data_IF_134768488607
#
_entry.id   IF_134768488607
#
_cell.length_a   1.000
_cell.length_b   1.000
_cell.length_c   1.000
_cell.angle_alpha   90.00
_cell.angle_beta   90.00
_cell.angle_gamma   90.00
#
_symmetry.space_group_name_H-M   'P 1'
#
loop_
_entity.id
_entity.type
_entity.pdbx_description
1 polymer ?
#
# COMPACT_ATOMS: atom_id res chain seq x y z
N UNK A 1 2.46 14.25 -12.06
CA UNK A 1 3.15 14.58 -11.72
C UNK A 1 3.41 14.74 -9.78
N UNK A 2 4.87 14.83 -9.53
CA UNK A 2 5.18 15.27 -8.33
C UNK A 2 4.54 16.48 -7.54
N UNK A 3 3.44 16.81 -6.33
CA UNK A 3 3.23 17.97 -6.09
C UNK A 3 3.57 18.59 -5.41
N UNK A 4 4.79 18.35 -4.87
CA UNK A 4 5.49 19.00 -4.02
C UNK A 4 7.21 19.45 -4.92
N UNK A 5 8.19 18.77 -5.79
CA UNK A 5 8.77 19.04 -7.08
C UNK A 5 7.80 18.70 -8.15
N UNK A 6 7.60 19.83 -8.69
CA UNK A 6 6.63 20.29 -9.98
C UNK A 6 7.44 19.77 -11.54
N UNK A 7 8.62 19.77 -11.64
CA UNK A 7 9.50 19.43 -12.40
C UNK A 7 9.29 17.96 -12.37
N UNK A 8 9.15 17.33 -11.24
CA UNK A 8 9.68 15.69 -11.20
C UNK A 8 8.18 15.34 -11.52
N UNK A 9 8.15 14.10 -12.78
CA UNK A 9 7.52 13.25 -13.00
C UNK A 9 7.78 11.94 -13.01
N UNK A 10 6.64 10.80 -12.99
CA UNK A 10 6.96 9.61 -12.91
C UNK A 10 6.32 8.46 -13.81
N UNK A 11 6.27 7.54 -14.74
CA UNK A 11 5.31 7.40 -14.99
C UNK A 11 5.47 5.45 -14.88
N UNK A 12 3.77 5.17 -15.00
CA UNK A 12 3.90 3.55 -15.54
C UNK A 12 4.21 2.99 -16.96
N UNK A 13 4.55 2.47 -17.12
CA UNK A 13 4.46 1.91 -18.38
C UNK A 13 4.25 0.52 -18.42
N UNK A 14 3.65 -0.57 -19.72
CA UNK A 14 3.07 -1.84 -19.64
C UNK A 14 4.37 -3.02 -19.51
N UNK A 15 5.42 -2.47 -19.75
CA UNK A 15 6.76 -3.04 -19.91
C UNK A 15 7.44 -3.83 -18.43
N UNK A 16 6.37 -3.10 -17.36
CA UNK A 16 6.52 -3.30 -16.24
C UNK A 16 7.74 -2.37 -15.55
N UNK A 17 8.37 -1.31 -16.19
CA UNK A 17 8.60 -0.40 -15.87
C UNK A 17 8.02 0.53 -15.12
N UNK A 18 9.13 1.33 -14.40
CA UNK A 18 8.47 2.63 -13.82
C UNK A 18 9.49 3.71 -14.29
N UNK A 19 9.48 5.11 -14.94
CA UNK A 19 10.17 5.78 -15.75
C UNK A 19 9.95 6.98 -14.57
N UNK A 20 11.29 8.28 -14.67
CA UNK A 20 11.34 9.33 -13.61
C UNK A 20 11.56 9.81 -14.45
N UNK A 21 10.85 11.30 -14.78
CA UNK A 21 11.88 12.08 -16.03
C UNK A 21 11.59 13.87 -14.85
N UNK A 22 12.98 14.36 -15.31
CA UNK A 22 12.84 15.75 -15.04
C UNK A 22 12.23 16.79 -16.10
N UNK A 23 10.90 17.61 -16.29
CA UNK A 23 10.79 18.17 -17.39
C UNK A 23 12.05 19.50 -17.77
N UNK A 24 13.02 19.86 -16.51
CA UNK A 24 13.82 20.41 -17.41
C UNK A 24 14.92 19.46 -18.16
N UNK A 25 14.84 18.55 -18.47
CA UNK A 25 15.54 17.73 -19.10
C UNK A 25 14.78 16.78 -20.10
N UNK A 26 15.86 16.70 -21.55
CA UNK A 26 14.77 16.65 -22.25
C UNK A 26 15.02 14.54 -22.43
N UNK A 27 15.21 14.16 -21.19
CA UNK A 27 15.30 12.26 -21.23
C UNK A 27 15.19 11.92 -19.82
N UNK A 28 14.74 10.96 -20.10
CA UNK A 28 14.06 9.74 -18.85
C UNK A 28 15.39 9.80 -18.06
N UNK A 29 15.58 10.26 -16.64
CA UNK A 29 16.05 10.43 -14.94
C UNK A 29 16.60 8.67 -14.87
N UNK A 30 15.72 8.25 -14.89
CA UNK A 30 16.34 6.72 -14.28
C UNK A 30 14.79 5.90 -14.83
N UNK A 31 14.85 4.59 -15.58
CA UNK A 31 14.27 3.42 -15.08
C UNK A 31 14.03 1.88 -14.46
N UNK A 32 13.13 2.11 -13.26
CA UNK A 32 13.26 0.78 -12.71
C UNK A 32 12.40 -0.35 -13.48
N UNK A 33 13.16 -1.50 -13.73
CA UNK A 33 11.98 -2.45 -14.20
C UNK A 33 11.99 -3.74 -12.77
N UNK A 34 10.40 -3.99 -12.87
CA UNK A 34 9.89 -4.52 -11.86
C UNK A 34 9.45 -6.11 -12.42
N UNK A 35 9.23 -7.05 -11.54
CA UNK A 35 8.67 -8.33 -11.97
C UNK A 35 7.44 -8.61 -12.03
N UNK A 36 6.16 -7.93 -12.00
CA UNK A 36 4.99 -7.64 -12.94
C UNK A 36 4.97 -6.10 -12.72
N UNK A 37 3.46 -5.74 -13.99
CA UNK A 37 3.11 -4.51 -14.17
C UNK A 37 3.04 -3.51 -12.84
N UNK A 38 3.05 -2.17 -12.86
CA UNK A 38 2.45 -1.20 -11.96
C UNK A 38 1.45 -0.76 -12.73
N UNK A 39 0.45 -0.98 -12.20
CA UNK A 39 -1.07 -0.44 -12.63
C UNK A 39 -1.54 1.12 -12.43
N UNK A 40 -0.98 1.61 -11.03
CA UNK A 40 -0.81 3.30 -10.48
C UNK A 40 0.39 3.32 -9.68
N UNK A 41 0.65 4.85 -10.09
CA UNK A 41 1.64 5.67 -9.08
C UNK A 41 1.00 6.77 -8.93
N UNK A 42 0.96 7.01 -7.16
CA UNK A 42 0.97 8.11 -6.27
C UNK A 42 2.36 8.44 -5.46
N UNK A 43 2.28 10.12 -6.02
CA UNK A 43 3.55 10.74 -5.21
C UNK A 43 3.14 11.45 -3.48
N UNK A 44 3.75 10.91 -2.59
CA UNK A 44 3.50 11.74 -1.40
C UNK A 44 3.30 13.26 -1.10
N UNK A 45 2.43 14.01 -0.63
CA UNK A 45 2.29 15.18 -1.23
C UNK A 45 3.13 16.24 -0.23
N UNK A 46 3.85 15.43 1.04
CA UNK A 46 4.70 16.03 1.64
C UNK A 46 5.53 15.49 1.78
N UNK A 47 6.32 14.36 1.30
CA UNK A 47 7.50 14.14 1.16
C UNK A 47 7.99 14.11 -0.65
N UNK A 48 8.30 15.05 -1.23
CA UNK A 48 8.73 14.80 -2.74
C UNK A 48 9.94 13.95 -2.93
N UNK A 49 10.57 12.95 -2.89
CA UNK A 49 10.78 12.00 -3.22
C UNK A 49 10.60 10.78 -2.93
N UNK A 50 9.47 10.62 -2.19
CA UNK A 50 9.01 9.50 -1.66
C UNK A 50 7.74 9.17 -2.63
N UNK A 51 7.28 7.72 -3.18
CA UNK A 51 5.88 7.91 -4.11
C UNK A 51 5.97 6.07 -3.73
N UNK A 52 4.18 5.86 -3.96
CA UNK A 52 3.88 4.13 -3.70
C UNK A 52 3.11 4.17 -4.93
N UNK A 53 3.64 2.76 -5.62
CA UNK A 53 3.23 2.26 -6.84
C UNK A 53 2.18 0.57 -6.11
N UNK A 54 0.94 1.01 -6.96
CA UNK A 54 0.25 -0.45 -7.11
C UNK A 54 0.98 -1.30 -8.15
N UNK A 55 1.05 -2.49 -7.49
CA UNK A 55 1.79 -3.53 -8.65
C UNK A 55 0.46 -4.56 -8.67
N UNK A 56 0.80 -5.17 -9.73
CA UNK A 56 -0.33 -6.43 -10.08
C UNK A 56 0.27 -7.98 -9.43
N UNK A 57 1.37 -7.72 -8.70
CA UNK A 57 1.42 -8.48 -7.90
C UNK A 57 1.28 -8.41 -6.62
N UNK A 58 -0.09 -8.16 -6.30
CA UNK A 58 -1.34 -7.99 -5.26
C UNK A 58 -0.17 -7.20 -4.06
N UNK A 59 0.81 -6.38 -4.25
CA UNK A 59 2.03 -6.08 -3.22
C UNK A 59 1.72 -4.69 -3.95
N UNK A 60 2.12 -3.10 -3.03
CA UNK A 60 1.96 -2.54 -2.65
C UNK A 60 3.71 -1.57 -2.94
N UNK A 61 4.48 -0.86 -3.33
CA UNK A 61 5.69 -0.84 -3.15
C UNK A 61 5.72 0.74 -2.90
N UNK A 62 6.48 1.22 -1.73
CA UNK A 62 7.25 3.08 -1.33
C UNK A 62 8.45 2.69 -1.84
N UNK A 63 8.73 3.59 -2.68
CA UNK A 63 9.98 3.94 -3.18
C UNK A 63 10.83 5.32 -2.99
N UNK A 64 11.67 5.40 -2.58
CA UNK A 64 12.76 6.88 -2.98
C UNK A 64 12.99 7.25 -4.23
N UNK A 65 12.53 8.10 -4.71
CA UNK A 65 12.97 8.58 -5.96
C UNK A 65 14.79 9.02 -6.07
N UNK A 66 15.32 8.56 -5.20
CA UNK A 66 16.69 9.01 -5.19
C UNK A 66 17.58 7.65 -4.90
N UNK A 67 16.26 6.70 -4.87
CA UNK A 67 16.90 4.92 -4.63
C UNK A 67 16.28 4.52 -4.47
N UNK A 68 15.98 3.50 -5.62
CA UNK A 68 14.84 2.58 -6.94
C UNK A 68 15.57 1.46 -6.63
N UNK A 69 16.72 0.66 -6.83
CA UNK A 69 17.88 -0.05 -6.41
C UNK A 69 16.86 -1.32 -5.04
N UNK A 70 16.08 -0.24 -4.23
CA UNK A 70 15.24 -1.18 -2.53
C UNK A 70 14.02 -0.47 -2.67
N UNK A 71 12.95 -1.06 -2.52
CA UNK A 71 11.87 -0.29 -1.88
C UNK A 71 12.47 -0.19 -0.43
N UNK A 72 11.58 1.02 -0.16
CA UNK A 72 11.58 1.72 0.97
C UNK A 72 10.51 1.05 2.27
N UNK A 73 9.32 0.50 1.48
CA UNK A 73 8.20 -0.61 2.64
C UNK A 73 7.50 -1.47 1.39
N UNK A 74 7.26 -2.45 1.58
CA UNK A 74 6.37 -3.32 1.00
C UNK A 74 4.92 -3.88 1.73
N UNK A 75 4.14 -3.25 1.15
CA UNK A 75 2.40 -3.43 1.49
C UNK A 75 2.17 -4.50 1.55
N UNK A 76 1.70 -5.25 2.38
CA UNK A 76 0.59 -6.62 1.60
C UNK A 76 -0.39 -6.65 2.38
N UNK A 77 -1.26 -7.31 1.63
CA UNK A 77 -2.67 -7.86 2.38
C UNK A 77 -3.55 -8.15 1.61
N UNK A 78 -3.47 -7.29 0.18
CA UNK A 78 -4.11 -7.51 -1.27
C UNK A 78 -4.40 -9.03 -1.34
N UNK A 79 -5.49 -9.71 -1.79
CA UNK A 79 -5.60 -10.84 -2.35
C UNK A 79 -5.44 -11.53 -4.06
N UNK A 80 -5.49 -9.71 -4.56
CA UNK A 80 -5.69 -9.79 -6.48
C UNK A 80 -4.82 -8.75 -6.54
N UNK A 81 -4.45 -8.21 -7.87
CA UNK A 81 -4.00 -7.46 -8.18
C UNK A 81 -4.83 -5.62 -8.07
N UNK A 82 -3.75 -4.91 -7.30
CA UNK A 82 -3.88 -3.35 -6.92
C UNK A 82 -4.03 -2.63 -8.03
N UNK A 83 -5.31 -2.11 -8.56
CA UNK A 83 -5.52 -0.86 -9.13
C UNK A 83 -5.07 0.24 -9.18
N UNK A 84 -5.00 0.87 -8.03
CA UNK A 84 -4.94 2.29 -7.56
C UNK A 84 -4.73 2.55 -6.30
N UNK A 85 -4.02 3.44 -6.27
CA UNK A 85 -3.19 4.21 -4.63
C UNK A 85 -3.21 5.40 -4.98
N UNK A 86 -3.70 5.91 -3.76
CA UNK A 86 -3.23 7.76 -3.47
C UNK A 86 -3.71 8.03 -2.10
N UNK A 87 -2.93 8.80 -2.09
CA UNK A 87 -2.10 9.26 -0.74
C UNK A 87 -3.13 10.39 0.10
N UNK A 88 -2.98 10.20 1.52
CA UNK A 88 -3.46 11.32 2.21
C UNK A 88 -2.82 12.65 1.98
N UNK A 89 -3.30 13.69 2.09
CA UNK A 89 -2.99 15.34 1.97
C UNK A 89 -1.78 15.42 3.07
N UNK A 90 -2.06 14.60 4.18
CA UNK A 90 -1.10 14.31 5.54
C UNK A 90 -0.05 13.81 5.10
N UNK A 91 0.76 13.30 3.91
CA UNK A 91 1.24 12.29 3.79
C UNK A 91 1.81 11.19 4.16
N UNK A 92 1.01 10.65 5.89
CA UNK A 92 1.18 9.83 6.35
C UNK A 92 0.62 8.47 5.98
N UNK A 93 -0.72 8.65 5.20
CA UNK A 93 -1.55 7.48 5.03
C UNK A 93 -1.71 7.60 3.85
N UNK A 94 -2.02 6.20 3.04
CA UNK A 94 -2.32 5.97 2.37
C UNK A 94 -2.96 4.85 1.79
N UNK A 95 -4.30 4.85 0.46
CA UNK A 95 -5.34 4.23 0.24
C UNK A 95 -4.90 3.38 -0.92
N UNK A 96 -5.26 2.37 -1.08
CA UNK A 96 -5.59 1.16 -2.21
C UNK A 96 -6.87 0.85 -2.82
N UNK A 97 -6.83 0.52 -3.98
CA UNK A 97 -8.30 0.15 -4.29
C UNK A 97 -7.72 -1.62 -5.12
N UNK A 98 -8.23 -2.51 -5.16
CA UNK A 98 -7.92 -3.43 -5.88
C UNK A 98 -8.91 -4.36 -6.48
N UNK A 99 -8.89 -5.24 -7.49
CA UNK A 99 -9.58 -6.35 -8.19
C UNK A 99 -10.38 -7.07 -6.89
N UNK A 100 -9.88 -7.49 -6.11
CA UNK A 100 -10.36 -7.98 -5.09
C UNK A 100 -11.59 -7.75 -4.45
N UNK A 101 -11.97 -6.59 -4.85
CA UNK A 101 -13.42 -5.71 -4.41
C UNK A 101 -13.39 -4.86 -2.89
N UNK A 102 -11.61 -4.65 -2.53
CA UNK A 102 -11.69 -4.31 -1.15
C UNK A 102 -10.98 -2.90 -1.83
N UNK A 103 -11.00 -1.54 -0.66
CA UNK A 103 -10.40 -0.78 -0.49
C UNK A 103 -9.23 -1.22 0.71
N UNK A 104 -8.05 -0.92 0.90
CA UNK A 104 -7.83 -0.90 2.03
C UNK A 104 -6.70 0.41 2.65
N UNK A 105 -6.11 0.83 3.87
CA UNK A 105 -5.74 1.72 4.12
C UNK A 105 -4.84 1.98 4.41
N UNK A 106 -3.39 2.23 4.58
CA UNK A 106 -2.12 2.03 5.00
C UNK A 106 -1.55 3.13 6.07
N UNK A 107 -0.79 2.73 6.97
CA UNK A 107 0.40 4.11 7.26
C UNK A 107 2.02 3.40 6.37
N UNK A 108 2.58 4.64 5.78
CA UNK A 108 3.32 4.70 5.08
C UNK A 108 4.65 3.55 5.74
N UNK A 109 4.75 3.79 7.13
CA UNK A 109 5.70 2.89 7.70
C UNK A 109 5.42 1.39 7.74
N UNK A 110 4.17 0.97 7.87
CA UNK A 110 3.65 -0.02 8.14
C UNK A 110 3.37 -0.97 7.05
N UNK A 111 3.96 -2.12 6.88
CA UNK A 111 3.76 -3.46 5.52
C UNK A 111 2.51 -3.95 5.94
N UNK A 112 1.70 -3.58 6.55
CA UNK A 112 0.10 -3.87 6.79
C UNK A 112 -0.86 -2.83 6.83
N UNK A 113 -2.21 -3.36 6.17
CA UNK A 113 -3.37 -2.59 6.29
C UNK A 113 -3.85 -2.09 8.05
N UNK A 114 -3.96 -0.55 8.04
CA UNK A 114 -4.71 -0.49 9.30
C UNK A 114 -6.35 -0.66 9.06
N UNK A 115 -6.95 -0.75 8.60
CA UNK A 115 -8.29 -0.97 7.45
C UNK A 115 -8.77 -1.34 6.82
N UNK A 116 -9.89 -1.89 6.32
CA UNK A 116 -10.48 -2.45 5.19
C UNK A 116 -12.12 -2.34 5.06
N UNK A 117 -12.14 -1.96 3.79
CA UNK A 117 -13.93 -1.49 3.55
C UNK A 117 -13.87 -2.43 2.40
N UNK A 118 -15.12 -3.30 2.51
CA UNK A 118 -16.18 -3.65 1.46
C UNK A 118 -17.13 -4.05 1.95
N UNK A 119 -18.17 -4.29 0.37
CA UNK A 119 -19.56 -4.24 0.57
C UNK A 119 -19.86 -5.59 -0.31
N UNK A 120 -21.38 -6.23 0.05
CA UNK A 120 -21.93 -7.16 -0.99
C UNK A 120 -21.69 -6.99 -2.27
N UNK A 121 -22.01 -5.66 -2.78
CA UNK A 121 -22.52 -5.26 -3.95
C UNK A 121 -21.07 -4.58 -4.50
N UNK A 122 -20.22 -4.55 -3.94
CA UNK A 122 -18.96 -3.76 -4.80
C UNK A 122 -18.12 -4.54 -5.13
N UNK A 123 -18.14 -4.43 -6.86
CA UNK A 123 -17.22 -5.08 -7.54
C UNK A 123 -15.64 -4.27 -7.32
N UNK A 124 -15.28 -5.13 -8.74
CA UNK A 124 -13.60 -4.27 -9.05
C UNK A 124 -13.41 -3.16 -8.70
N UNK A 125 -12.35 -2.23 -7.95
CA UNK A 125 -11.98 -0.95 -8.08
C UNK A 125 -11.41 -0.69 -9.17
N UNK A 126 -11.38 0.27 -9.69
CA UNK A 126 -11.24 0.80 -10.60
C UNK A 126 -10.00 2.26 -10.32
N UNK A 127 -10.76 3.35 -9.39
CA UNK A 127 -9.89 4.78 -8.85
C UNK A 127 -10.36 4.35 -7.28
N UNK A 128 -9.61 4.95 -6.77
CA UNK A 128 -9.37 5.10 -5.26
C UNK A 128 -8.97 7.00 -4.90
N UNK A 129 -9.50 7.74 -4.35
CA UNK A 129 -9.22 8.91 -4.10
C UNK A 129 -9.28 9.91 -2.63
N UNK A 130 -8.39 10.22 -2.15
CA UNK A 130 -8.52 10.40 -0.92
C UNK A 130 -8.82 11.80 -0.67
N UNK A 131 -10.06 12.22 0.06
CA UNK A 131 -10.57 13.93 -0.17
C UNK A 131 -9.51 14.83 0.58
N UNK A 132 -9.15 16.10 0.31
CA UNK A 132 -8.23 17.10 0.51
C UNK A 132 -8.61 17.35 1.79
N UNK A 133 -9.85 16.83 2.51
CA UNK A 133 -10.04 17.06 3.81
C UNK A 133 -9.17 16.54 4.96
N UNK A 134 -8.92 15.05 4.13
CA UNK A 134 -8.17 14.11 4.98
C UNK A 134 -9.47 13.39 5.57
N UNK A 135 -10.43 13.56 5.48
CA UNK A 135 -11.60 12.76 6.28
C UNK A 135 -12.01 11.60 5.41
N UNK A 136 -12.27 11.79 4.01
CA UNK A 136 -12.96 10.88 3.17
C UNK A 136 -12.10 10.00 2.32
N UNK A 137 -12.55 8.99 2.06
CA UNK A 137 -12.45 8.62 0.87
C UNK A 137 -13.28 7.66 -0.35
N UNK A 138 -12.94 8.62 -1.80
CA UNK A 138 -13.91 7.91 -2.69
C UNK A 138 -13.31 6.75 -2.97
N UNK A 139 -14.54 6.33 -3.38
CA UNK A 139 -13.76 4.95 -4.69
C UNK A 139 -14.77 4.75 -5.75
N UNK A 140 -14.05 4.30 -7.02
CA UNK A 140 -15.10 4.10 -7.85
C UNK A 140 -15.07 2.24 -8.41
N UNK A 141 -16.12 1.70 -8.80
CA UNK A 141 -16.16 0.95 -8.65
C UNK A 141 -16.62 0.42 -10.22
N UNK A 142 -16.72 -0.90 -10.62
CA UNK A 142 -17.22 -1.15 -11.85
C UNK A 142 -18.31 -1.29 -12.15
N UNK A 143 -19.11 -1.37 -11.16
CA UNK A 143 -20.92 -1.11 -10.91
C UNK A 143 -21.02 -0.22 -11.28
N UNK A 144 -20.32 0.45 -11.71
CA UNK A 144 -20.71 2.34 -11.84
C UNK A 144 -21.05 2.80 -10.93
N UNK A 145 -20.83 2.73 -9.57
CA UNK A 145 -20.93 3.53 -8.03
C UNK A 145 -19.81 4.50 -8.00
N UNK A 146 -19.85 5.36 -7.61
CA UNK A 146 -18.62 5.90 -6.40
C UNK A 146 -19.27 6.03 -5.33
N UNK A 147 -18.58 5.78 -4.45
CA UNK A 147 -18.96 5.21 -3.03
C UNK A 147 -17.96 6.44 -1.98
N UNK A 148 -18.43 7.12 -0.86
CA UNK A 148 -17.54 7.65 0.36
C UNK A 148 -17.31 7.09 1.43
N UNK A 149 -16.45 6.96 1.94
CA UNK A 149 -16.09 6.29 2.90
C UNK A 149 -15.62 7.28 3.75
N UNK A 150 -15.40 7.34 5.17
CA UNK A 150 -14.61 7.39 6.23
C UNK A 150 -13.26 7.23 6.16
N UNK A 151 -12.40 7.53 6.18
CA UNK A 151 -10.77 7.67 6.33
C UNK A 151 -10.38 6.92 7.91
N UNK A 152 -11.20 7.21 8.65
CA UNK A 152 -11.34 6.53 9.83
C UNK A 152 -13.01 6.38 10.35
N UNK A 153 -12.88 5.36 10.11
CA UNK A 153 -14.82 4.51 10.60
C UNK A 153 -14.99 4.86 12.06
N UNK A 154 -14.42 5.40 12.73
CA UNK A 154 -14.62 5.33 14.34
C UNK A 154 -15.13 7.34 14.82
N UNK A 155 -14.41 7.48 13.41
CA UNK A 155 -14.62 8.80 13.78
C UNK A 155 -15.77 9.64 13.49
N UNK A 156 -16.62 10.59 14.40
CA UNK A 156 -17.62 11.40 14.68
C UNK A 156 -17.67 12.46 13.60
N UNK A 157 -18.53 12.69 13.06
CA UNK A 157 -18.73 13.83 11.98
C UNK A 157 -19.29 14.75 12.67
N UNK A 158 -19.05 16.31 12.63
CA UNK A 158 -19.48 17.40 12.98
C UNK A 158 -18.67 17.48 14.09
N UNK A 159 -19.09 18.98 15.09
CA UNK A 159 -17.90 19.39 16.31
C UNK A 159 -18.04 19.23 17.16
N UNK A 160 -17.21 17.93 17.42
CA UNK A 160 -16.65 17.67 19.16
C UNK A 160 -16.62 18.97 20.41
N UNK A 161 -17.22 18.35 21.07
CA UNK A 161 -16.96 19.49 22.32
C UNK A 161 -15.47 19.10 23.03
N UNK A 162 -15.10 20.07 24.10
CA UNK A 162 -13.75 19.99 24.09
C UNK A 162 -13.38 18.88 25.17
N UNK A 163 -14.32 18.53 26.17
CA UNK A 163 -14.39 17.48 26.82
C UNK A 163 -14.56 16.00 26.19
N UNK A 164 -15.29 16.00 25.39
CA UNK A 164 -15.06 15.03 24.12
C UNK A 164 -14.05 14.62 23.40
N UNK A 165 -13.41 15.78 22.82
CA UNK A 165 -12.40 15.60 21.95
C UNK A 165 -11.51 15.13 22.76
N UNK A 166 -10.82 15.97 23.92
CA UNK A 166 -10.02 15.25 25.25
C UNK A 166 -10.03 13.85 25.62
N UNK A 167 -11.18 13.52 25.91
CA UNK A 167 -11.75 11.95 26.24
C UNK A 167 -11.32 11.10 25.39
N UNK A 168 -11.14 11.72 23.53
CA UNK A 168 -10.94 10.99 22.29
C UNK A 168 -9.34 10.18 21.94
N UNK A 169 -8.75 12.02 22.87
CA UNK A 169 -7.45 11.33 22.73
C UNK A 169 -6.70 10.84 23.30
N UNK A 170 -7.32 11.17 24.69
CA UNK A 170 -6.90 9.77 25.48
C UNK A 170 -6.88 8.73 25.31
N UNK A 171 -7.95 8.05 24.75
CA UNK A 171 -8.24 6.74 24.59
C UNK A 171 -7.07 6.05 23.35
N UNK A 172 -7.08 7.15 22.43
CA UNK A 172 -5.75 6.77 20.83
C UNK A 172 -4.58 6.65 22.04
N UNK A 173 -4.39 7.43 22.77
CA UNK A 173 -2.97 7.56 23.58
C UNK A 173 -3.20 6.63 23.99
N UNK A 174 -3.98 5.54 25.07
CA UNK A 174 -4.21 4.44 25.74
C UNK A 174 -4.02 3.30 24.95
N UNK A 175 -4.75 3.55 23.90
CA UNK A 175 -4.62 2.29 22.66
C UNK A 175 -3.30 2.40 21.99
N UNK A 176 -2.64 3.58 21.80
CA UNK A 176 -1.07 3.45 21.48
C UNK A 176 -0.32 2.67 22.18
N UNK A 177 -0.22 3.00 23.58
CA UNK A 177 0.37 2.61 24.83
C UNK A 177 0.66 0.94 25.47
N UNK A 178 -0.89 0.82 25.11
CA UNK A 178 -1.33 -0.58 25.36
C UNK A 178 -1.20 -1.70 23.77
N UNK A 179 -1.14 -0.83 22.63
CA UNK A 179 -0.60 -1.69 21.14
C UNK A 179 -0.09 -3.11 21.26
N UNK A 180 0.65 -3.37 21.99
CA UNK A 180 1.24 -4.63 22.14
C UNK A 180 0.54 -5.45 22.93
N UNK A 181 -0.46 -5.46 23.56
CA UNK A 181 -1.00 -6.14 24.69
C UNK A 181 -2.01 -7.18 23.83
N UNK A 182 -1.59 -8.50 24.17
CA UNK A 182 -1.86 -10.03 23.01
C UNK A 182 -3.11 -9.34 22.69
N UNK A 183 -4.09 -8.96 23.72
CA UNK A 183 -5.83 -9.10 23.67
C UNK A 183 -6.34 -7.84 22.76
N UNK A 184 -5.53 -6.63 23.09
CA UNK A 184 -5.67 -5.43 22.27
C UNK A 184 -5.57 -5.63 21.50
N UNK A 185 -4.22 -5.68 20.77
CA UNK A 185 -3.65 -6.57 19.10
C UNK A 185 -4.83 -7.30 18.97
N UNK A 186 -5.46 -8.26 19.40
CA UNK A 186 -6.15 -9.37 18.81
C UNK A 186 -7.73 -8.30 18.23
N UNK A 187 -8.28 -7.70 19.30
CA UNK A 187 -9.14 -7.22 18.86
C UNK A 187 -9.13 -6.19 17.90
N UNK A 188 -8.20 -5.31 18.05
CA UNK A 188 -8.09 -4.12 16.70
C UNK A 188 -7.77 -4.93 15.60
N UNK A 189 -6.89 -5.79 15.55
CA UNK A 189 -6.88 -6.56 14.52
C UNK A 189 -8.03 -7.24 13.40
N UNK A 190 -8.60 -7.77 14.44
CA UNK A 190 -10.04 -8.44 14.10
C UNK A 190 -10.73 -7.52 13.02
N UNK A 191 -10.90 -8.44 12.27
CA UNK A 191 -11.59 -7.15 10.85
C UNK A 191 -12.71 -8.42 10.02
N UNK A 192 -14.14 -8.56 9.99
CA UNK A 192 -14.85 -9.56 9.37
C UNK A 192 -14.48 -9.15 7.88
N UNK A 193 -14.04 -9.77 6.82
CA UNK A 193 -13.74 -10.05 5.82
C UNK A 193 -14.58 -10.63 4.74
N UNK A 194 -15.03 -11.05 3.94
CA UNK A 194 -15.93 -11.66 2.79
C UNK A 194 -14.93 -12.94 2.89
N UNK A 195 -15.78 -13.94 2.46
CA UNK A 195 -15.90 -15.38 2.71
C UNK A 195 -14.42 -15.62 1.17
N UNK A 196 -14.82 -14.82 0.46
CA UNK A 196 -13.72 -15.08 -1.00
C UNK A 196 -12.17 -14.45 -0.44
N UNK A 197 -12.58 -13.35 -0.37
CA UNK A 197 -10.95 -12.87 0.37
C UNK A 197 -10.31 -13.47 1.77
N UNK A 198 -11.16 -14.34 2.50
CA UNK A 198 -10.39 -14.68 3.67
C UNK A 198 -9.94 -16.07 3.28
N UNK A 199 -10.82 -17.08 1.77
CA UNK A 199 -9.98 -18.64 1.19
C UNK A 199 -8.63 -17.87 0.70
N UNK A 200 -8.82 -17.04 -0.33
CA UNK A 200 -7.71 -16.13 -1.22
C UNK A 200 -6.41 -16.19 -0.17
N UNK A 201 -6.50 -14.82 0.81
CA UNK A 201 -5.75 -15.17 2.16
C UNK A 201 -4.86 -15.84 2.52
N UNK A 202 -5.66 -16.85 2.86
CA UNK A 202 -5.10 -18.26 3.24
C UNK A 202 -4.37 -19.12 2.39
N UNK A 203 -4.68 -19.32 0.99
CA UNK A 203 -4.28 -20.35 -0.03
C UNK A 203 -2.75 -19.09 -0.21
N UNK A 204 -2.88 -17.92 -0.09
CA UNK A 204 -1.84 -17.46 -0.47
C UNK A 204 -0.43 -17.05 0.73
N UNK A 205 -1.25 -17.33 1.93
CA UNK A 205 -0.27 -17.14 3.23
C UNK A 205 0.39 -19.03 3.01
N UNK A 206 -0.45 -19.90 2.81
CA UNK A 206 0.06 -20.69 2.58
C UNK A 206 1.02 -21.24 1.54
N UNK A 207 0.73 -20.72 0.36
CA UNK A 207 1.63 -20.61 -0.72
C UNK A 207 3.48 -19.84 -0.47
N UNK A 208 3.20 -18.66 0.26
CA UNK A 208 4.07 -18.07 0.62
C UNK A 208 5.27 -19.07 1.75
N UNK A 209 4.70 -19.43 2.67
CA UNK A 209 5.37 -20.20 3.52
C UNK A 209 5.61 -21.55 3.19
N UNK A 210 4.94 -22.22 2.02
CA UNK A 210 5.37 -22.81 1.12
C UNK A 210 6.94 -22.62 0.56
N UNK A 211 7.02 -21.25 -0.36
CA UNK A 211 8.09 -21.09 -1.17
C UNK A 211 9.12 -20.25 0.02
N UNK A 212 8.89 -19.97 0.87
CA UNK A 212 9.56 -19.33 1.66
C UNK A 212 10.73 -20.36 2.48
N UNK A 213 9.74 -21.95 3.22
CA UNK A 213 10.42 -23.34 3.13
C UNK A 213 11.15 -23.56 2.29
N UNK A 214 11.11 -23.82 0.37
CA UNK A 214 11.78 -24.53 -0.25
C UNK A 214 12.60 -23.69 -0.56
N UNK A 215 12.90 -22.11 -0.29
CA UNK A 215 14.23 -21.08 -0.17
C UNK A 215 14.74 -21.96 0.90
N UNK A 216 14.86 -21.70 1.93
CA UNK A 216 15.28 -21.84 3.09
C UNK A 216 15.98 -23.43 2.96
N UNK A 217 15.15 -24.60 2.58
CA UNK A 217 15.72 -25.43 2.15
C UNK A 217 17.09 -25.52 1.10
N UNK A 218 16.53 -25.06 0.04
CA UNK A 218 17.58 -24.33 -1.30
C UNK A 218 19.18 -24.29 -0.54
N UNK A 219 18.64 -23.03 0.53
CA UNK A 219 20.29 -22.29 1.33
C UNK A 219 21.10 -23.50 1.86
N UNK A 220 20.02 -24.01 2.84
CA UNK A 220 21.37 -25.14 3.94
C UNK A 220 22.05 -26.09 2.89
N UNK A 221 20.83 -26.72 1.89
CA UNK A 221 21.16 -28.00 1.58
C UNK A 221 22.02 -27.61 0.04
N UNK A 222 22.83 -26.06 0.20
CA UNK A 222 23.65 -25.91 -1.14
C UNK A 222 24.93 -25.53 -0.37
N UNK A 223 25.98 -25.32 -1.66
CA UNK A 223 27.32 -25.20 -0.85
C UNK A 223 27.30 -23.60 -0.16
N UNK A 224 27.90 -23.78 0.74
CA UNK A 224 28.16 -21.81 1.47
C UNK A 224 28.14 -20.90 0.61
N UNK A 225 27.25 -20.03 0.55
CA UNK A 225 27.58 -18.71 -0.68
C UNK A 225 26.71 -19.11 -2.00
N UNK A 226 26.52 -20.08 -2.20
CA UNK A 226 25.55 -20.40 -3.56
C UNK A 226 24.44 -19.61 -4.01
N UNK A 227 23.15 -19.71 -2.61
CA UNK A 227 21.94 -19.10 -2.92
C UNK A 227 22.29 -18.13 -1.92
N UNK A 228 21.87 -16.56 -2.20
CA UNK A 228 22.23 -15.48 -1.70
C UNK A 228 20.81 -15.28 -0.95
N UNK A 229 20.78 -14.98 0.01
CA UNK A 229 19.36 -13.98 0.95
C UNK A 229 19.13 -13.11 0.03
N UNK A 230 17.82 -12.79 -0.83
CA UNK A 230 17.54 -11.86 -1.45
C UNK A 230 16.55 -11.13 -0.25
N UNK A 231 16.67 -10.04 0.07
CA UNK A 231 15.57 -9.44 1.04
C UNK A 231 14.40 -9.18 0.14
N UNK A 232 13.17 -9.22 0.94
CA UNK A 232 11.77 -8.70 -0.16
C UNK A 232 11.84 -7.64 -0.51
N UNK A 233 12.52 -6.78 0.06
CA UNK A 233 12.19 -5.10 -0.67
C UNK A 233 12.45 -4.66 -2.15
N UNK A 234 13.90 -6.10 -2.40
CA UNK A 234 14.78 -6.04 -3.72
C UNK A 234 14.06 -7.06 -4.78
N UNK A 235 13.23 -8.18 -4.09
CA UNK A 235 13.29 -9.29 -4.47
C UNK A 235 12.13 -8.89 -6.01
N UNK A 236 11.33 -8.30 -6.22
CA UNK A 236 10.76 -8.15 -7.19
C UNK A 236 10.98 -6.56 -8.13
N UNK A 237 12.36 -6.56 -8.08
CA UNK A 237 13.52 -5.70 -8.89
C UNK A 237 14.04 -6.46 -10.01
N UNK A 238 13.83 -5.94 -10.92
CA UNK A 238 14.37 -7.03 -12.00
C UNK A 238 15.57 -6.60 -12.12
N UNK A 239 15.33 -5.02 -12.36
CA UNK A 239 16.94 -4.08 -13.15
C UNK A 239 16.21 -2.80 -12.82
N UNK A 240 17.72 -1.78 -12.70
CA UNK A 240 17.37 -0.58 -12.17
C UNK A 240 18.72 0.37 -14.17
N UNK A 241 18.13 0.72 -14.31
CA UNK A 241 19.09 1.93 -15.68
C UNK A 241 18.74 3.83 -14.82
N UNK A 242 20.19 3.68 -15.04
CA UNK A 242 20.01 5.56 -14.95
C UNK A 242 20.06 6.16 -16.07
#
# INVERSE_FOLDING_TARGET
>A
FNPVETSLLATCASDRSIILYDTRESGPIRKLVMSMRTNQLAWNPMEAFTFTCANEDYNIYTYDSRKLSVALNVHKDHTSAVTCVDYAPTGREFVSGSYDKSVRIYEINKGHSRDIYHTKRMQRLTSVVWSLDNKYIATASDEMNIRLWKARASEKLGVLMGREKAAINYNEALKKKFANHPQIKRIARHRQVPKHIYHAQRELRTSREKVKRKEANRRTHSAPGSVPFVPERRKHIVGEKS
#
